data_IF_139876007742
#
_entry.id   IF_139876007742
#
_cell.length_a   1.000
_cell.length_b   1.000
_cell.length_c   1.000
_cell.angle_alpha   90.00
_cell.angle_beta   90.00
_cell.angle_gamma   90.00
#
_symmetry.space_group_name_H-M   'P 1'
#
loop_
_entity.id
_entity.type
_entity.pdbx_description
1 polymer ?
#
# COMPACT_ATOMS: atom_id res chain seq x y z
N UNK A 1 23.66 -35.60 31.87
CA UNK A 1 24.99 -37.12 32.22
C UNK A 1 25.30 -38.02 31.17
N UNK A 2 26.15 -38.25 29.82
CA UNK A 2 26.26 -38.61 28.91
C UNK A 2 26.80 -37.77 27.85
N UNK A 3 26.50 -36.56 27.36
CA UNK A 3 27.48 -36.08 26.10
C UNK A 3 28.53 -35.50 26.93
N UNK A 4 28.50 -34.91 28.46
CA UNK A 4 30.00 -34.35 28.69
C UNK A 4 31.02 -34.98 29.06
N UNK A 5 31.04 -36.28 29.07
CA UNK A 5 32.49 -37.34 29.09
C UNK A 5 32.92 -37.88 28.08
N UNK A 6 32.34 -37.55 26.84
CA UNK A 6 33.26 -38.17 25.63
C UNK A 6 34.53 -36.83 24.80
N UNK A 7 33.94 -35.69 25.64
CA UNK A 7 35.35 -34.87 25.13
C UNK A 7 36.25 -34.57 26.05
N UNK A 8 36.10 -35.00 26.94
CA UNK A 8 37.38 -35.16 28.21
C UNK A 8 38.32 -35.94 28.24
N UNK A 9 37.85 -36.83 27.14
CA UNK A 9 38.47 -38.37 27.03
C UNK A 9 39.63 -38.14 25.49
N UNK A 10 39.11 -37.47 24.72
CA UNK A 10 39.34 -37.16 23.71
C UNK A 10 40.98 -36.31 23.78
N UNK A 11 40.52 -35.13 24.83
CA UNK A 11 41.23 -34.30 24.93
C UNK A 11 42.62 -34.59 25.60
N UNK A 12 42.53 -35.94 26.56
CA UNK A 12 43.78 -36.56 27.29
C UNK A 12 44.51 -37.08 26.73
N UNK A 13 44.20 -38.23 25.78
CA UNK A 13 44.39 -38.99 25.11
C UNK A 13 45.30 -38.10 23.81
N UNK A 14 45.48 -37.06 23.08
CA UNK A 14 46.22 -36.35 22.68
C UNK A 14 47.71 -35.70 23.08
N UNK A 15 47.67 -35.97 24.59
CA UNK A 15 48.66 -34.89 24.95
C UNK A 15 49.69 -36.33 25.82
N UNK A 16 49.12 -37.50 25.79
CA UNK A 16 50.81 -37.84 26.03
C UNK A 16 51.57 -38.99 24.88
N UNK A 17 51.35 -38.40 23.70
CA UNK A 17 52.03 -39.26 22.67
C UNK A 17 53.04 -38.51 21.81
N UNK A 18 53.21 -37.40 22.43
CA UNK A 18 54.28 -36.50 21.49
C UNK A 18 55.10 -35.77 22.81
N UNK A 19 56.18 -36.86 23.11
CA UNK A 19 57.28 -36.51 23.90
C UNK A 19 58.27 -38.22 24.26
N UNK A 20 58.57 -38.34 22.59
CA UNK A 20 59.85 -39.17 23.16
C UNK A 20 60.45 -38.81 20.98
N UNK A 21 61.32 -38.43 20.61
CA UNK A 21 62.36 -38.40 20.07
C UNK A 21 62.23 -39.17 17.97
N UNK A 22 62.99 -38.91 17.70
CA UNK A 22 64.61 -37.85 17.64
C UNK A 22 64.26 -37.65 15.78
N UNK A 23 64.97 -36.85 15.13
CA UNK A 23 65.46 -36.36 13.98
C UNK A 23 65.74 -36.40 12.71
N UNK A 24 65.28 -36.44 12.10
CA UNK A 24 65.07 -36.67 10.22
C UNK A 24 63.62 -36.77 9.83
N UNK A 25 62.41 -35.86 10.05
CA UNK A 25 61.46 -36.17 9.35
C UNK A 25 61.10 -34.62 9.37
N UNK A 26 61.56 -33.39 9.95
CA UNK A 26 60.91 -32.06 9.87
C UNK A 26 60.66 -31.48 8.53
N UNK A 27 61.09 -31.88 7.44
CA UNK A 27 60.42 -31.20 5.99
C UNK A 27 59.31 -31.96 5.27
N UNK A 28 59.16 -32.67 5.55
CA UNK A 28 57.65 -33.18 5.46
C UNK A 28 56.75 -32.93 5.97
N UNK A 29 56.61 -32.67 7.51
CA UNK A 29 55.42 -32.26 8.24
C UNK A 29 55.09 -30.55 8.32
N UNK A 30 55.85 -29.88 7.88
CA UNK A 30 55.86 -28.79 7.85
C UNK A 30 54.84 -28.12 6.23
N UNK A 31 54.84 -29.24 5.55
CA UNK A 31 54.02 -28.76 4.21
C UNK A 31 52.40 -29.07 3.96
N UNK A 32 52.13 -30.27 4.84
CA UNK A 32 51.04 -30.77 5.14
C UNK A 32 50.11 -29.99 6.18
N UNK A 33 51.02 -29.40 7.64
CA UNK A 33 50.10 -27.96 8.52
C UNK A 33 50.21 -27.16 8.12
N UNK A 34 50.93 -26.47 7.01
CA UNK A 34 50.63 -25.14 5.98
C UNK A 34 49.19 -25.77 4.90
N UNK A 35 48.61 -26.68 4.54
CA UNK A 35 48.16 -27.11 3.72
C UNK A 35 46.50 -26.95 4.45
N UNK A 36 46.84 -28.06 6.00
CA UNK A 36 45.04 -28.21 6.48
C UNK A 36 45.07 -26.78 7.37
N UNK A 37 45.87 -26.19 7.71
CA UNK A 37 45.65 -24.62 7.96
C UNK A 37 44.87 -23.47 7.28
N UNK A 38 45.12 -23.52 5.80
CA UNK A 38 44.62 -22.45 4.78
C UNK A 38 43.28 -23.37 4.50
N UNK A 39 43.17 -24.60 4.82
CA UNK A 39 41.71 -24.95 4.34
C UNK A 39 40.59 -24.94 5.56
N UNK A 40 41.08 -24.17 6.50
CA UNK A 40 40.36 -23.99 7.95
C UNK A 40 39.86 -22.67 7.49
N UNK A 41 40.83 -21.87 7.09
CA UNK A 41 40.39 -20.68 7.36
C UNK A 41 39.26 -19.99 5.86
N UNK A 42 39.92 -20.88 4.58
CA UNK A 42 38.84 -20.57 3.79
C UNK A 42 37.56 -20.87 3.86
N UNK A 43 37.32 -21.85 4.84
CA UNK A 43 35.83 -22.47 4.87
C UNK A 43 34.95 -21.52 5.75
N UNK A 44 35.73 -20.97 6.46
CA UNK A 44 35.21 -20.08 7.57
C UNK A 44 34.70 -18.74 6.56
N UNK A 45 35.51 -18.17 5.44
CA UNK A 45 34.99 -16.90 4.85
C UNK A 45 34.15 -17.14 4.04
N UNK A 46 33.78 -18.16 3.30
CA UNK A 46 32.69 -18.51 2.41
C UNK A 46 31.09 -18.50 3.25
N UNK A 47 30.80 -18.59 4.33
CA UNK A 47 29.94 -18.31 4.77
C UNK A 47 29.63 -17.13 5.86
N UNK A 48 30.28 -15.90 5.78
CA UNK A 48 30.22 -14.58 5.90
C UNK A 48 30.09 -13.87 4.47
N UNK A 49 29.77 -13.91 3.80
CA UNK A 49 29.39 -13.50 2.39
C UNK A 49 27.80 -13.73 2.20
N UNK A 50 27.47 -14.75 2.94
CA UNK A 50 25.99 -14.82 2.61
C UNK A 50 25.05 -14.31 3.65
N UNK A 51 25.57 -13.01 4.35
CA UNK A 51 24.92 -11.84 5.63
C UNK A 51 24.98 -10.67 5.11
N UNK A 52 24.98 -9.84 4.09
CA UNK A 52 25.36 -9.02 3.70
C UNK A 52 24.15 -9.25 2.29
N UNK A 53 22.73 -9.52 2.74
CA UNK A 53 21.66 -9.45 1.89
C UNK A 53 21.47 -8.12 2.48
N UNK A 54 22.28 -7.02 2.32
CA UNK A 54 21.86 -6.22 2.16
C UNK A 54 20.18 -5.84 0.84
N UNK A 55 19.10 -5.76 1.62
CA UNK A 55 17.94 -5.92 1.52
C UNK A 55 17.79 -4.53 0.36
N UNK A 56 17.41 -5.65 -1.12
CA UNK A 56 16.35 -5.05 -2.11
C UNK A 56 15.30 -3.98 -1.03
N UNK A 57 15.38 -2.45 -0.92
CA UNK A 57 14.14 -1.87 -0.80
C UNK A 57 13.09 -3.09 -0.98
N UNK A 58 12.12 -3.14 0.27
CA UNK A 58 11.14 -3.66 -0.30
C UNK A 58 10.61 -2.37 -0.86
N UNK A 59 10.41 -2.94 -2.43
CA UNK A 59 10.25 -1.95 -3.11
C UNK A 59 8.72 -2.37 -2.95
N UNK A 60 8.46 -0.60 -1.94
CA UNK A 60 7.08 -1.04 -1.74
C UNK A 60 5.86 -0.95 -2.90
N UNK A 61 5.60 -2.03 -2.68
CA UNK A 61 4.23 -2.56 -3.75
C UNK A 61 3.57 -1.13 -4.31
N UNK A 62 3.89 -0.23 -5.47
CA UNK A 62 3.02 0.92 -5.67
C UNK A 62 1.58 0.19 -5.68
N UNK A 63 0.88 0.45 -4.36
CA UNK A 63 -0.51 0.10 -4.58
C UNK A 63 -0.98 0.39 -6.11
N UNK A 64 -1.02 -0.03 -6.82
CA UNK A 64 -1.74 0.26 -8.20
C UNK A 64 -2.78 0.22 -8.30
N UNK A 65 -3.38 1.49 -7.61
CA UNK A 65 -4.92 1.54 -6.98
C UNK A 65 -5.52 1.52 -8.62
N UNK A 66 -6.59 1.08 -8.44
CA UNK A 66 -7.26 0.92 -9.84
C UNK A 66 -7.92 2.24 -10.50
N UNK A 67 -8.34 3.04 -10.17
CA UNK A 67 -8.60 4.38 -10.60
C UNK A 67 -7.88 5.66 -9.98
N UNK A 68 -7.21 6.63 -10.88
CA UNK A 68 -7.29 7.77 -11.06
C UNK A 68 -7.63 8.85 -11.37
N UNK A 69 -8.37 10.00 -10.58
CA UNK A 69 -9.38 10.85 -9.57
C UNK A 69 -8.99 12.21 -10.09
N UNK A 70 -9.54 12.64 -11.55
CA UNK A 70 -9.04 13.84 -12.07
C UNK A 70 -9.95 15.01 -11.62
N UNK A 71 -9.37 16.05 -11.01
CA UNK A 71 -10.31 16.71 -10.74
C UNK A 71 -11.21 17.38 -11.98
N UNK A 72 -12.81 18.20 -11.44
CA UNK A 72 -13.43 18.39 -12.96
C UNK A 72 -13.48 17.82 -13.74
N UNK A 73 -12.97 16.15 -13.80
CA UNK A 73 -13.12 15.59 -15.22
C UNK A 73 -13.94 13.88 -14.67
N UNK A 74 -13.39 13.76 -13.95
CA UNK A 74 -13.52 12.24 -13.23
C UNK A 74 -12.49 11.10 -13.86
N UNK A 75 -12.94 9.87 -13.40
CA UNK A 75 -12.63 8.73 -13.60
C UNK A 75 -11.72 8.60 -15.33
N UNK A 76 -10.92 7.66 -15.30
CA UNK A 76 -11.34 7.15 -16.73
C UNK A 76 -12.16 6.53 -17.39
N UNK A 77 -12.87 6.33 -18.42
CA UNK A 77 -14.22 6.26 -19.06
C UNK A 77 -15.27 6.29 -18.39
N UNK A 78 -15.37 7.23 -17.72
CA UNK A 78 -16.54 7.86 -16.49
C UNK A 78 -16.23 9.20 -16.15
N UNK A 79 -16.47 10.03 -17.44
CA UNK A 79 -16.22 11.77 -16.92
C UNK A 79 -17.79 12.40 -17.16
N UNK A 80 -17.31 13.83 -16.41
CA UNK A 80 -18.37 14.08 -16.61
C UNK A 80 -19.11 14.71 -17.78
N UNK A 81 -20.00 14.62 -18.29
CA UNK A 81 -20.66 15.29 -19.28
C UNK A 81 -20.72 13.89 -20.48
N UNK A 82 -20.29 12.44 -19.99
CA UNK A 82 -19.90 11.72 -20.79
C UNK A 82 -21.81 11.77 -20.47
N UNK A 83 -22.19 10.47 -21.92
CA UNK A 83 -23.56 10.12 -21.78
C UNK A 83 -23.69 9.01 -20.83
N UNK A 84 -25.08 8.74 -20.45
CA UNK A 84 -25.38 7.42 -19.63
C UNK A 84 -25.09 6.15 -20.16
N UNK A 85 -25.20 6.60 -21.94
CA UNK A 85 -25.05 4.80 -22.74
C UNK A 85 -23.28 4.67 -22.58
N UNK A 86 -22.47 6.06 -22.58
CA UNK A 86 -21.08 5.95 -22.83
C UNK A 86 -19.98 5.60 -21.73
N UNK A 87 -20.66 5.71 -20.56
CA UNK A 87 -20.33 5.54 -19.27
C UNK A 87 -20.79 3.58 -18.89
N UNK A 88 -21.75 2.95 -19.16
CA UNK A 88 -22.55 1.76 -19.43
C UNK A 88 -21.81 1.12 -20.77
N UNK A 89 -20.82 1.64 -21.54
CA UNK A 89 -20.10 1.07 -22.36
C UNK A 89 -18.64 1.22 -21.74
N UNK A 90 -18.50 1.96 -21.95
CA UNK A 90 -16.62 2.24 -21.43
C UNK A 90 -16.56 2.11 -20.25
N UNK A 91 -17.14 1.93 -19.49
CA UNK A 91 -17.31 1.44 -17.60
C UNK A 91 -17.45 0.71 -17.29
N UNK A 92 -18.84 0.46 -17.21
CA UNK A 92 -19.44 -0.90 -16.33
C UNK A 92 -20.49 -1.25 -17.00
N UNK A 93 -21.17 -1.96 -17.61
CA UNK A 93 -22.25 -2.59 -17.61
C UNK A 93 -23.20 -2.91 -16.71
N UNK A 94 -22.64 -3.00 -15.24
CA UNK A 94 -23.28 -3.53 -14.44
C UNK A 94 -23.95 -2.11 -13.31
N UNK A 95 -24.05 -1.24 -14.09
CA UNK A 95 -24.91 0.21 -13.51
C UNK A 95 -26.27 -0.31 -13.23
N UNK A 96 -26.52 -0.16 -11.99
CA UNK A 96 -28.06 -0.09 -11.79
C UNK A 96 -28.59 1.19 -12.00
N UNK A 97 -29.58 1.60 -12.93
CA UNK A 97 -30.34 3.07 -13.28
C UNK A 97 -31.75 3.09 -12.13
N UNK A 98 -31.12 4.26 -11.39
CA UNK A 98 -32.76 4.81 -10.98
C UNK A 98 -32.71 5.99 -10.44
N UNK A 99 -33.83 6.80 -10.47
CA UNK A 99 -34.34 8.15 -9.63
C UNK A 99 -33.12 9.34 -10.22
N UNK A 100 -32.54 9.00 -11.38
CA UNK A 100 -31.78 9.62 -11.77
C UNK A 100 -30.01 9.60 -11.50
N UNK A 101 -29.27 8.47 -11.26
CA UNK A 101 -28.48 8.02 -10.63
C UNK A 101 -27.94 6.98 -11.72
N UNK A 102 -26.75 6.49 -11.70
CA UNK A 102 -25.95 5.16 -11.58
C UNK A 102 -25.59 4.41 -10.64
N UNK A 103 -26.03 3.35 -10.01
CA UNK A 103 -25.23 2.96 -9.12
C UNK A 103 -24.37 2.17 -9.26
N UNK A 104 -23.39 1.91 -8.75
CA UNK A 104 -22.43 1.03 -8.88
C UNK A 104 -22.08 0.39 -7.14
N UNK A 105 -22.47 -0.32 -6.22
CA UNK A 105 -22.08 -0.35 -5.26
C UNK A 105 -20.85 -1.31 -4.82
N UNK A 106 -21.02 -2.20 -6.35
CA UNK A 106 -19.56 -3.63 -6.05
C UNK A 106 -18.16 -2.74 -6.64
N UNK A 107 -17.74 -1.46 -7.03
CA UNK A 107 -16.92 -0.52 -6.85
C UNK A 107 -16.83 0.88 -6.18
N UNK A 108 -17.85 0.67 -5.14
CA UNK A 108 -17.94 2.09 -4.29
C UNK A 108 -18.03 3.21 -4.64
N UNK A 109 -18.49 3.23 -5.83
CA UNK A 109 -18.86 4.40 -6.65
C UNK A 109 -20.52 4.89 -7.31
N UNK A 110 -20.83 5.74 -7.44
CA UNK A 110 -22.42 6.35 -7.68
C UNK A 110 -21.64 7.57 -9.35
N UNK A 111 -23.21 7.40 -9.96
CA UNK A 111 -22.83 8.76 -11.17
C UNK A 111 -24.65 9.28 -10.80
N UNK A 112 -24.52 10.94 -10.92
CA UNK A 112 -25.69 11.59 -11.02
C UNK A 112 -26.07 12.04 -12.18
N UNK A 113 -26.48 12.07 -13.11
CA UNK A 113 -27.58 12.26 -14.27
C UNK A 113 -27.99 13.13 -14.43
N UNK A 114 -27.76 14.75 -15.34
CA UNK A 114 -29.37 15.54 -16.02
C UNK A 114 -30.26 14.78 -16.62
N UNK A 115 -31.53 15.19 -17.06
CA UNK A 115 -32.22 15.15 -17.87
C UNK A 115 -31.93 14.84 -19.86
N UNK A 116 -30.80 15.34 -19.76
CA UNK A 116 -30.03 15.13 -21.20
C UNK A 116 -29.21 13.65 -21.12
N UNK A 117 -29.37 13.30 -20.25
CA UNK A 117 -28.58 11.91 -19.83
C UNK A 117 -27.24 11.81 -19.91
N UNK A 118 -26.81 13.04 -19.22
CA UNK A 118 -25.41 13.65 -19.18
C UNK A 118 -25.22 13.76 -17.68
N UNK A 119 -23.99 12.75 -17.23
CA UNK A 119 -22.99 12.58 -16.38
C UNK A 119 -22.97 13.93 -15.44
N UNK A 120 -23.28 14.75 -14.29
CA UNK A 120 -23.19 15.62 -13.59
C UNK A 120 -22.30 15.48 -12.06
N UNK A 121 -22.43 14.36 -11.43
CA UNK A 121 -21.43 14.17 -10.42
C UNK A 121 -21.15 12.69 -10.56
N UNK A 122 -19.72 12.87 -10.09
CA UNK A 122 -19.57 11.11 -9.85
C UNK A 122 -19.24 11.16 -8.30
N UNK A 123 -19.78 10.46 -7.65
CA UNK A 123 -19.63 10.22 -5.96
C UNK A 123 -18.90 8.54 -5.90
N UNK A 124 -17.77 8.72 -5.57
CA UNK A 124 -16.66 7.84 -4.58
C UNK A 124 -16.44 7.67 -3.57
N UNK A 125 -17.02 6.46 -3.01
CA UNK A 125 -17.50 6.12 -1.84
C UNK A 125 -16.29 5.32 -0.79
N UNK A 126 -15.34 5.76 0.10
CA UNK A 126 -14.10 4.81 0.73
C UNK A 126 -14.97 4.30 2.11
N UNK A 127 -16.28 5.16 2.65
CA UNK A 127 -16.64 4.39 3.68
C UNK A 127 -18.48 5.44 3.77
N UNK A 128 -18.87 3.86 3.04
CA UNK A 128 -20.35 4.03 2.95
C UNK A 128 -20.78 2.56 3.00
N UNK A 129 -22.00 2.59 4.03
CA UNK A 129 -22.35 0.95 4.31
C UNK A 129 -22.77 0.44 2.83
N UNK A 130 -23.02 -1.03 2.84
CA UNK A 130 -23.24 -1.49 1.42
C UNK A 130 -22.72 -1.08 0.17
N UNK A 131 -21.38 -0.56 0.27
CA UNK A 131 -20.93 -0.11 -1.14
C UNK A 131 -19.46 -1.03 -0.40
N UNK A 132 -18.51 -1.42 -2.13
CA UNK A 132 -16.90 -1.90 -1.45
C UNK A 132 -16.11 -0.62 -1.48
N UNK A 133 -15.10 -0.37 -0.71
CA UNK A 133 -14.38 0.73 -0.70
C UNK A 133 -13.79 0.97 -2.13
N UNK A 134 -14.01 2.17 -2.50
CA UNK A 134 -13.38 2.40 -3.75
C UNK A 134 -11.93 2.67 -3.94
N UNK A 135 -11.41 1.86 -4.96
CA UNK A 135 -10.09 1.53 -4.62
C UNK A 135 -9.28 2.68 -6.02
N UNK A 136 -9.16 4.05 -5.45
CA UNK A 136 -8.60 4.87 -5.82
C UNK A 136 -8.00 6.39 -5.74
N UNK A 137 -7.18 6.83 -6.10
CA UNK A 137 -6.90 8.12 -5.42
C UNK A 137 -6.86 8.87 -6.65
N UNK A 138 -6.63 10.37 -6.28
CA UNK A 138 -6.80 11.62 -6.96
C UNK A 138 -5.53 11.91 -7.28
N UNK A 139 -5.04 12.37 -8.52
CA UNK A 139 -4.04 13.03 -9.10
C UNK A 139 -2.76 13.58 -8.35
N UNK A 140 -3.31 14.63 -7.16
CA UNK A 140 -2.32 14.53 -6.25
C UNK A 140 -2.20 13.67 -4.88
N UNK A 141 -2.73 12.27 -5.22
CA UNK A 141 -2.44 10.99 -4.14
C UNK A 141 -3.83 11.20 -2.80
N UNK A 142 -4.54 11.97 -2.85
CA UNK A 142 -5.79 11.97 -1.53
C UNK A 142 -6.31 10.37 -2.16
N UNK A 143 -6.75 9.96 -1.24
CA UNK A 143 -7.14 8.68 -1.00
C UNK A 143 -8.13 8.16 0.03
N UNK A 144 -8.23 7.02 0.80
CA UNK A 144 -9.20 6.29 1.63
C UNK A 144 -8.17 6.14 3.17
N UNK A 145 -7.06 6.98 2.91
CA UNK A 145 -6.14 6.45 4.11
C UNK A 145 -5.87 8.33 4.22
N UNK A 146 -6.38 9.06 3.79
CA UNK A 146 -6.00 10.71 3.87
C UNK A 146 -6.67 11.26 4.70
N UNK A 147 -5.92 12.19 5.63
CA UNK A 147 -6.99 13.22 6.53
C UNK A 147 -6.94 14.61 5.84
N UNK A 148 -7.86 15.28 6.51
CA UNK A 148 -8.18 16.86 5.95
C UNK A 148 -6.94 17.26 6.60
N UNK A 149 -5.67 17.21 6.43
CA UNK A 149 -4.90 18.19 6.59
C UNK A 149 -3.96 17.46 5.63
N UNK A 150 -3.94 16.19 4.90
CA UNK A 150 -3.45 15.80 3.97
C UNK A 150 -3.92 16.60 2.49
N UNK A 151 -5.59 16.62 2.76
CA UNK A 151 -6.24 17.19 1.69
C UNK A 151 -5.35 19.09 1.87
N UNK A 152 -5.59 19.34 2.56
CA UNK A 152 -5.38 21.00 3.27
C UNK A 152 -4.22 21.24 2.30
N UNK A 153 -2.94 20.24 2.47
CA UNK A 153 -1.70 20.19 1.85
C UNK A 153 -1.51 20.28 0.38
N UNK A 154 -2.17 19.43 -0.25
CA UNK A 154 -2.24 18.61 -1.48
C UNK A 154 -3.16 20.03 -2.42
N UNK A 155 -3.85 20.35 -2.02
CA UNK A 155 -4.85 21.58 -2.87
C UNK A 155 -4.77 22.79 -2.05
N UNK A 156 -4.28 23.09 -1.26
CA UNK A 156 -3.96 24.50 -0.54
C UNK A 156 -5.84 24.82 0.23
N UNK A 157 -5.84 25.80 0.71
CA UNK A 157 -7.35 26.96 1.12
C UNK A 157 -8.36 26.21 0.14
N UNK A 158 -9.20 25.76 1.00
CA UNK A 158 -10.00 25.55 0.26
C UNK A 158 -11.50 26.86 -0.07
N UNK A 159 -12.07 26.71 -1.33
CA UNK A 159 -13.22 27.63 -1.98
C UNK A 159 -14.64 27.35 -0.86
N UNK A 160 -14.75 26.63 -0.42
CA UNK A 160 -15.93 26.55 0.97
C UNK A 160 -15.39 25.38 1.99
N UNK A 161 -16.09 25.82 3.09
CA UNK A 161 -15.60 24.29 4.16
C UNK A 161 -17.66 24.06 4.32
N UNK A 162 -17.97 23.04 5.47
CA UNK A 162 -19.09 22.81 6.13
C UNK A 162 -18.85 21.61 6.48
N UNK A 163 -19.78 22.01 8.01
CA UNK A 163 -19.97 21.01 9.29
C UNK A 163 -21.29 20.61 9.66
N UNK A 164 -21.58 19.44 9.80
CA UNK A 164 -22.93 18.96 9.92
C UNK A 164 -22.93 17.59 11.22
N UNK A 165 -24.14 17.46 11.15
CA UNK A 165 -24.00 15.94 12.22
C UNK A 165 -24.91 15.22 10.94
N UNK A 166 -24.82 14.24 10.84
CA UNK A 166 -25.24 13.16 9.85
C UNK A 166 -27.13 12.66 10.60
N UNK A 167 -28.10 12.86 10.00
CA UNK A 167 -29.16 12.57 10.45
C UNK A 167 -29.93 11.78 10.92
N UNK A 168 -30.34 11.40 11.88
CA UNK A 168 -30.90 10.04 12.46
C UNK A 168 -31.85 8.86 11.37
N UNK A 169 -32.05 9.64 10.35
CA UNK A 169 -32.28 9.00 8.90
C UNK A 169 -31.33 8.84 8.01
N UNK A 170 -29.92 9.58 8.11
CA UNK A 170 -29.00 9.65 7.03
C UNK A 170 -28.37 7.75 6.68
N UNK A 171 -27.53 7.84 6.18
CA UNK A 171 -26.11 7.11 5.70
C UNK A 171 -25.83 6.58 6.67
N UNK A 172 -25.29 7.53 7.41
CA UNK A 172 -24.17 6.92 8.70
C UNK A 172 -24.81 8.24 9.88
N UNK A 173 -25.90 7.57 10.53
CA UNK A 173 -26.55 8.12 11.58
C UNK A 173 -25.69 8.88 12.51
N UNK A 174 -25.44 10.24 13.13
CA UNK A 174 -25.08 10.51 13.85
C UNK A 174 -23.12 10.62 13.98
N UNK A 175 -22.58 10.61 12.72
CA UNK A 175 -21.64 11.09 12.22
C UNK A 175 -21.35 12.55 12.49
N UNK A 176 -19.95 12.72 12.70
CA UNK A 176 -19.95 14.46 12.69
C UNK A 176 -19.25 14.25 11.37
N UNK A 177 -20.19 15.10 9.99
CA UNK A 177 -19.72 15.68 8.76
C UNK A 177 -18.76 16.99 8.69
N UNK A 178 -17.91 16.71 7.83
CA UNK A 178 -16.67 17.71 7.51
C UNK A 178 -16.55 17.89 5.90
N UNK A 179 -17.03 19.05 4.91
CA UNK A 179 -16.76 18.69 3.94
C UNK A 179 -15.78 20.10 3.14
N UNK A 180 -15.21 19.94 2.43
CA UNK A 180 -13.99 20.82 1.87
C UNK A 180 -14.21 20.27 0.72
N UNK A 181 -14.91 21.68 -0.09
CA UNK A 181 -15.27 22.29 -1.49
C UNK A 181 -13.75 23.10 -2.25
N UNK A 182 -13.25 22.95 -3.59
CA UNK A 182 -12.66 23.29 -4.18
C UNK A 182 -13.43 23.50 -5.54
N UNK A 183 -14.19 24.38 -5.81
CA UNK A 183 -15.04 24.58 -6.41
C UNK A 183 -14.75 25.25 -8.19
N UNK A 184 -13.59 25.62 -8.18
CA UNK A 184 -12.55 26.16 -9.56
C UNK A 184 -11.78 24.84 -10.18
N UNK A 185 -11.98 23.79 -9.31
CA UNK A 185 -11.16 22.56 -9.55
C UNK A 185 -12.12 21.60 -9.89
N UNK A 186 -13.43 21.39 -9.47
CA UNK A 186 -14.59 20.87 -9.06
C UNK A 186 -14.05 19.23 -8.71
N UNK A 187 -13.79 19.52 -7.36
CA UNK A 187 -13.71 18.58 -6.78
C UNK A 187 -14.34 19.05 -5.16
N UNK A 188 -14.93 17.95 -4.61
CA UNK A 188 -15.30 17.74 -2.99
C UNK A 188 -15.21 16.53 -1.74
N UNK A 189 -14.42 16.72 -0.95
CA UNK A 189 -13.72 15.94 -0.33
C UNK A 189 -15.30 16.01 1.19
N UNK A 190 -15.29 14.65 1.29
CA UNK A 190 -16.47 14.57 2.75
C UNK A 190 -15.99 13.57 4.01
N UNK A 191 -15.86 14.01 5.29
CA UNK A 191 -15.19 13.21 6.05
C UNK A 191 -16.23 12.35 7.14
N UNK A 192 -15.99 11.53 7.71
CA UNK A 192 -16.77 11.72 8.60
C UNK A 192 -16.19 10.89 9.52
N UNK A 193 -16.71 11.45 10.67
CA UNK A 193 -15.76 11.41 12.05
C UNK A 193 -14.50 11.05 11.61
N UNK A 194 -13.91 12.60 10.89
CA UNK A 194 -12.49 12.72 10.72
C UNK A 194 -11.66 11.59 9.63
N UNK A 195 -12.83 11.07 8.93
CA UNK A 195 -11.97 9.68 7.99
C UNK A 195 -12.74 10.03 6.82
N UNK A 196 -11.96 9.81 5.57
CA UNK A 196 -12.37 10.61 4.30
C UNK A 196 -13.24 9.35 3.92
N UNK A 197 -14.65 10.04 3.27
CA UNK A 197 -15.89 9.04 3.31
C UNK A 197 -16.30 9.20 1.86
N UNK A 198 -15.88 10.00 1.00
CA UNK A 198 -16.15 10.27 0.10
C UNK A 198 -15.32 11.55 -0.78
N UNK A 199 -15.02 10.82 -2.39
CA UNK A 199 -14.74 12.20 -3.29
C UNK A 199 -16.02 12.38 -4.13
N UNK A 200 -16.16 13.73 -4.42
CA UNK A 200 -16.99 14.50 -5.20
C UNK A 200 -16.04 14.63 -6.24
N UNK A 201 -16.23 14.55 -7.95
CA UNK A 201 -16.04 14.95 -9.24
C UNK A 201 -17.16 15.75 -9.13
N UNK A 202 -17.24 17.20 -9.75
CA UNK A 202 -17.98 18.17 -9.78
C UNK A 202 -17.45 18.88 -11.20
N UNK A 203 -18.56 19.56 -11.89
CA UNK A 203 -18.13 20.58 -12.98
C UNK A 203 -17.61 21.62 -12.24
N UNK A 204 -16.64 22.35 -12.87
CA UNK A 204 -15.97 23.33 -12.18
C UNK A 204 -16.76 24.60 -12.35
N UNK A 205 -16.93 25.92 -11.74
CA UNK A 205 -17.58 26.67 -12.07
C UNK A 205 -16.57 28.29 -11.66
#
# INVERSE_FOLDING_TARGET
MMAFLFDLWIYQTHLNFCNSYDSNHKNQLWKYNMVLNMFRVLLVSVLCLSLTGCGLPKHHAKTEHEFLITPGIGIKNLSLNDSIQHAKTQFSRDFAVKDGYLFLPTKGLDASYGEDGKIRTIFLYYKLPRYVTFDGITDKGIGKDSSIKDVLKAYGPPTREGDSIISEFGSVPGAHEHTITYVHQGIQFTFWDETLADIRVLTPK
#
